data_IF_840740640886
#
_entry.id   IF_840740640886
#
_cell.length_a   1.000
_cell.length_b   1.000
_cell.length_c   1.000
_cell.angle_alpha   90.00
_cell.angle_beta   90.00
_cell.angle_gamma   90.00
#
_symmetry.space_group_name_H-M   'P 1'
#
loop_
_entity.id
_entity.type
_entity.pdbx_description
1 polymer ?
#
# COMPACT_ATOMS: atom_id res chain seq x y z
N UNK A 1 1.26 16.39 5.53
CA UNK A 1 0.73 15.88 6.54
C UNK A 1 0.55 14.59 6.07
N UNK A 2 1.10 13.97 7.45
CA UNK A 2 0.62 11.95 7.73
C UNK A 2 -0.55 11.63 7.71
N UNK A 3 -1.05 11.16 6.75
CA UNK A 3 -2.50 10.46 7.07
C UNK A 3 -2.57 10.06 8.36
N UNK A 4 -3.77 10.14 9.32
CA UNK A 4 -3.90 9.47 10.29
C UNK A 4 -4.01 8.46 10.79
N UNK A 5 -4.78 7.57 9.63
CA UNK A 5 -5.15 6.62 9.45
C UNK A 5 -4.27 5.56 9.06
N UNK A 6 -3.64 6.01 7.64
CA UNK A 6 -3.03 5.00 6.78
C UNK A 6 -1.56 5.79 6.69
N UNK A 7 -1.08 6.11 7.72
CA UNK A 7 0.71 6.22 7.61
C UNK A 7 0.72 4.87 9.01
N UNK A 8 0.83 3.59 8.46
CA UNK A 8 1.53 2.77 9.39
C UNK A 8 3.35 2.40 9.72
N UNK A 9 3.49 2.80 10.76
CA UNK A 9 4.42 2.85 11.45
C UNK A 9 5.37 1.68 10.65
N UNK A 10 4.48 0.36 10.52
CA UNK A 10 5.32 -0.19 9.92
C UNK A 10 5.17 -1.24 8.30
N UNK A 11 4.76 -0.19 7.63
CA UNK A 11 5.03 0.28 6.06
C UNK A 11 6.30 0.59 5.54
N UNK A 12 6.11 -0.29 4.48
CA UNK A 12 7.29 -0.04 3.28
C UNK A 12 6.74 0.44 2.21
N UNK A 13 5.59 1.34 1.93
CA UNK A 13 5.49 1.73 1.20
C UNK A 13 4.78 2.90 1.21
N UNK A 14 5.82 4.26 1.14
CA UNK A 14 5.43 5.44 0.99
C UNK A 14 4.48 6.16 -0.12
N UNK A 15 3.59 7.03 -0.29
CA UNK A 15 2.41 7.30 -1.42
C UNK A 15 2.08 8.85 -0.75
N UNK A 16 2.42 10.02 -1.74
CA UNK A 16 1.65 11.36 -1.85
C UNK A 16 1.15 11.46 -2.51
N UNK A 17 -0.10 11.92 -2.16
CA UNK A 17 -1.56 12.49 -3.19
C UNK A 17 -1.41 14.03 -2.43
N UNK A 18 -1.91 14.63 -3.54
CA UNK A 18 -1.44 16.10 -2.62
C UNK A 18 -0.69 16.58 -1.88
N UNK A 19 -1.25 16.85 -0.76
CA UNK A 19 -0.43 17.29 0.43
C UNK A 19 -0.58 16.42 1.50
N UNK A 20 -1.38 15.06 1.51
CA UNK A 20 -1.10 14.22 2.20
C UNK A 20 -0.38 12.56 1.67
N UNK A 21 0.18 12.24 2.98
CA UNK A 21 1.59 11.20 2.83
C UNK A 21 0.97 10.02 3.69
N UNK A 22 0.83 8.54 2.94
CA UNK A 22 0.82 7.27 3.72
C UNK A 22 1.80 6.70 3.67
N UNK A 23 1.66 5.84 4.51
CA UNK A 23 2.66 4.53 4.46
C UNK A 23 1.63 2.86 4.75
N UNK A 24 1.45 2.20 3.74
CA UNK A 24 0.97 0.83 3.84
C UNK A 24 1.76 0.22 3.00
N UNK A 25 1.50 -1.11 3.70
CA UNK A 25 2.36 -2.23 3.65
C UNK A 25 2.78 -2.92 1.78
N UNK A 26 3.24 -2.96 1.55
CA UNK A 26 3.84 -3.51 -0.09
C UNK A 26 2.87 -4.46 -0.73
N UNK A 27 3.41 -5.25 0.31
CA UNK A 27 2.70 -6.95 0.09
C UNK A 27 1.04 -6.52 -0.73
N UNK A 28 0.52 -5.52 -0.01
CA UNK A 28 -0.77 -5.26 -0.01
C UNK A 28 -1.51 -5.07 -1.81
N UNK A 29 -0.37 -4.53 -2.10
CA UNK A 29 -0.71 -4.16 -3.67
C UNK A 29 -0.20 -5.02 -4.32
N UNK A 30 0.94 -5.98 -4.23
CA UNK A 30 1.57 -6.93 -5.10
C UNK A 30 0.98 -8.08 -4.70
N UNK A 31 0.14 -8.87 -4.12
CA UNK A 31 -0.58 -9.50 -4.03
C UNK A 31 -2.02 -9.40 -5.32
N UNK A 32 -2.50 -8.40 -4.82
CA UNK A 32 -3.86 -8.39 -6.34
C UNK A 32 -3.35 -7.96 -7.40
N UNK A 33 -2.19 -7.41 -7.89
CA UNK A 33 -1.91 -6.91 -8.84
C UNK A 33 -0.28 -6.88 -8.98
N UNK A 34 -0.06 -7.64 -10.45
CA UNK A 34 1.15 -7.65 -10.82
C UNK A 34 1.95 -6.81 -11.55
N UNK A 35 0.78 -5.92 -11.80
CA UNK A 35 1.59 -4.40 -11.80
C UNK A 35 2.14 -3.71 -11.26
N UNK A 36 1.74 -4.09 -10.12
CA UNK A 36 2.73 -3.10 -9.08
C UNK A 36 3.81 -4.08 -8.56
N UNK A 37 4.16 -5.31 -8.33
CA UNK A 37 5.17 -5.95 -8.05
C UNK A 37 6.13 -5.46 -9.92
N UNK A 38 5.71 -5.12 -10.80
CA UNK A 38 6.83 -4.88 -12.11
C UNK A 38 7.38 -3.25 -11.64
N UNK A 39 6.32 -2.37 -10.96
CA UNK A 39 6.26 -1.04 -10.97
C UNK A 39 7.73 -1.25 -10.32
N UNK A 40 8.09 -2.24 -9.58
CA UNK A 40 8.37 -2.16 -7.94
C UNK A 40 10.05 -2.89 -7.85
N UNK A 41 10.15 -3.58 -9.21
CA UNK A 41 11.06 -4.71 -9.37
C UNK A 41 12.06 -3.85 -10.66
N UNK A 42 11.01 -2.86 -11.12
CA UNK A 42 11.89 -2.22 -12.89
C UNK A 42 13.38 -1.59 -11.97
N UNK A 43 14.57 -1.62 -12.43
CA UNK A 43 15.44 -0.71 -12.29
C UNK A 43 15.30 0.61 -12.95
N UNK A 44 15.26 1.50 -11.98
CA UNK A 44 14.87 2.92 -12.07
C UNK A 44 16.37 3.20 -12.90
N UNK A 45 16.92 2.95 -13.42
CA UNK A 45 18.55 3.75 -14.15
C UNK A 45 19.29 4.53 -13.44
N UNK A 46 19.77 4.23 -12.00
CA UNK A 46 20.30 4.86 -11.28
C UNK A 46 19.65 6.11 -9.99
N UNK A 47 18.51 6.01 -10.47
CA UNK A 47 17.73 6.70 -9.53
C UNK A 47 17.29 6.49 -8.19
N UNK A 48 17.31 6.27 -7.13
CA UNK A 48 16.64 5.81 -5.81
C UNK A 48 14.93 5.17 -5.64
N UNK A 49 14.71 3.93 -5.85
CA UNK A 49 13.49 3.55 -5.82
C UNK A 49 12.75 4.33 -4.96
N UNK A 50 11.71 4.88 -5.77
CA UNK A 50 10.48 5.31 -5.31
C UNK A 50 9.60 5.17 -4.39
N UNK A 51 9.08 5.72 -2.97
CA UNK A 51 8.18 4.89 -2.00
C UNK A 51 8.81 4.14 -0.92
N UNK A 52 10.25 4.49 -0.83
CA UNK A 52 10.90 3.92 0.43
C UNK A 52 10.65 4.94 1.52
N UNK A 53 10.99 6.44 1.79
CA UNK A 53 11.03 7.34 2.57
C UNK A 53 10.42 8.18 2.33
N UNK A 54 10.37 9.05 3.37
CA UNK A 54 9.17 10.58 3.19
C UNK A 54 9.23 11.57 2.16
N UNK A 55 10.62 11.10 1.64
CA UNK A 55 11.55 12.52 1.02
C UNK A 55 11.22 12.08 -0.43
N UNK A 56 10.55 11.06 -0.55
CA UNK A 56 10.78 9.87 -2.65
C UNK A 56 9.86 9.37 -2.38
N UNK A 57 8.16 9.63 -1.71
CA UNK A 57 7.20 8.99 -1.84
C UNK A 57 7.02 9.11 -3.42
N UNK A 58 6.40 7.48 -3.41
CA UNK A 58 5.19 7.56 -4.80
C UNK A 58 4.41 8.23 -5.13
N UNK A 59 4.53 9.67 -6.24
CA UNK A 59 3.26 10.36 -6.31
C UNK A 59 2.47 10.24 -7.32
N UNK A 60 0.44 10.55 -6.59
CA UNK A 60 0.01 10.06 -7.33
C UNK A 60 -0.63 11.20 -8.03
N UNK A 61 -0.80 11.60 -9.15
CA UNK A 61 -0.81 12.86 -9.71
C UNK A 61 -2.45 12.30 -10.37
N UNK A 62 -3.85 13.26 -10.10
CA UNK A 62 -5.02 13.16 -10.17
C UNK A 62 -5.86 12.10 -9.78
N UNK A 63 -5.40 11.53 -8.52
CA UNK A 63 -5.95 11.23 -7.63
C UNK A 63 -6.27 12.24 -6.56
N UNK A 64 -7.54 11.56 -5.72
CA UNK A 64 -7.77 12.42 -4.02
C UNK A 64 -7.31 11.51 -3.26
N UNK A 65 -7.37 12.16 -1.97
CA UNK A 65 -6.82 11.60 -0.89
C UNK A 65 -7.63 11.12 -0.21
N UNK A 66 -9.40 10.99 -0.17
CA UNK A 66 -9.99 9.99 -0.24
C UNK A 66 -10.50 9.07 -1.14
N UNK A 67 -9.84 8.73 -2.39
CA UNK A 67 -10.10 7.61 -3.49
C UNK A 67 -9.13 6.76 -2.53
N UNK A 68 -7.73 7.12 -2.72
CA UNK A 68 -6.90 6.73 -1.99
C UNK A 68 -6.70 5.77 -0.74
N UNK A 69 -7.41 6.88 0.46
CA UNK A 69 -8.10 5.99 1.23
C UNK A 69 -9.14 4.69 1.31
N UNK A 70 -10.10 5.22 0.50
CA UNK A 70 -11.10 4.28 -0.54
C UNK A 70 -10.75 3.10 -0.46
N UNK A 71 -9.32 3.09 -1.85
CA UNK A 71 -8.27 1.92 -2.02
C UNK A 71 -8.09 1.37 -0.81
N UNK A 72 -7.33 1.96 0.21
CA UNK A 72 -6.44 1.07 1.58
C UNK A 72 -7.29 0.22 2.36
N UNK A 73 -8.32 0.78 2.56
CA UNK A 73 -9.83 0.28 3.40
C UNK A 73 -9.65 -0.83 2.88
N UNK A 74 -9.91 -0.90 1.34
CA UNK A 74 -10.60 -2.11 0.40
C UNK A 74 -9.37 -3.50 0.91
N UNK A 75 -8.08 -2.51 0.29
CA UNK A 75 -6.91 -3.44 0.91
C UNK A 75 -6.54 -3.91 2.37
N UNK A 76 -6.66 -3.30 3.04
CA UNK A 76 -6.51 -4.31 4.39
C UNK A 76 -8.12 -4.87 5.02
N UNK A 77 -9.49 -4.51 4.31
CA UNK A 77 -10.59 -5.35 4.54
C UNK A 77 -10.38 -6.44 3.92
N UNK A 78 -9.36 -6.58 2.47
CA UNK A 78 -9.56 -7.97 2.46
C UNK A 78 -8.87 -8.86 2.66
N UNK A 79 -7.82 -8.13 3.26
CA UNK A 79 -6.52 -9.22 3.98
C UNK A 79 -7.70 -9.60 5.39
N UNK A 80 -8.41 -8.62 6.07
CA UNK A 80 -9.05 -9.20 7.22
C UNK A 80 -9.97 -10.33 6.59
N UNK A 81 -10.35 -10.43 5.54
CA UNK A 81 -11.38 -11.57 5.25
C UNK A 81 -10.75 -12.60 4.86
N UNK A 82 -9.34 -12.71 4.53
CA UNK A 82 -8.76 -13.53 3.73
C UNK A 82 -8.09 -14.24 5.25
N UNK A 83 -7.46 -13.73 5.99
CA UNK A 83 -6.84 -14.15 7.11
C UNK A 83 -7.90 -14.94 8.38
N UNK A 84 -8.89 -14.47 7.93
CA UNK A 84 -9.93 -14.75 9.12
C UNK A 84 -10.63 -16.27 8.05
N UNK A 85 -10.43 -16.61 7.32
CA UNK A 85 -11.16 -17.23 6.86
C UNK A 85 -9.96 -18.95 6.68
N UNK A 86 -9.07 -18.58 7.16
CA UNK A 86 -8.01 -20.20 7.78
C UNK A 86 -8.21 -20.62 9.06
N UNK A 87 -8.69 -19.64 10.06
CA UNK A 87 -9.04 -19.84 11.37
C UNK A 87 -10.12 -20.80 11.29
N UNK A 88 -11.14 -20.03 10.36
CA UNK A 88 -12.11 -21.35 10.55
C UNK A 88 -12.54 -22.78 9.58
N UNK A 89 -11.21 -22.89 8.85
CA UNK A 89 -11.25 -24.21 8.22
C UNK A 89 -10.08 -25.41 8.68
N UNK A 90 -9.81 -24.24 10.10
CA UNK A 90 -8.79 -25.16 11.02
C UNK A 90 -10.02 -25.66 12.46
N UNK A 91 -10.81 -25.16 12.58
CA UNK A 91 -11.42 -25.65 13.70
C UNK A 91 -12.37 -26.43 13.23
N UNK A 92 -12.68 -26.96 11.86
CA UNK A 92 -13.50 -28.11 11.36
C UNK A 92 -12.55 -29.47 10.99
N UNK A 93 -11.00 -29.65 11.93
CA UNK A 93 -10.57 -30.93 10.93
C UNK A 93 -10.40 -31.53 12.89
#
# INVERSE_FOLDING_TARGET
VRDPVYYKTSGDCKIRVDDALFCIHRFLLEQDSPMFQTMFQLPQGGVEPQGLTDENPIVLVGDTVEQVRALCWALYALQAQLGGNIESSLMLA
#
